data_IF_313307441181
#
_entry.id   IF_313307441181
#
_cell.length_a   1.000
_cell.length_b   1.000
_cell.length_c   1.000
_cell.angle_alpha   90.00
_cell.angle_beta   90.00
_cell.angle_gamma   90.00
#
_symmetry.space_group_name_H-M   'P 1'
#
loop_
_entity.id
_entity.type
_entity.pdbx_description
1 polymer ?
#
# COMPACT_ATOMS: atom_id res chain seq x y z
N UNK A 1 12.01 16.29 16.05
CA UNK A 1 10.79 15.43 15.29
C UNK A 1 11.19 14.74 13.89
N UNK A 2 11.39 13.45 13.29
CA UNK A 2 11.10 13.64 12.19
C UNK A 2 10.29 12.98 11.72
N UNK A 3 10.03 13.69 10.18
CA UNK A 3 8.84 13.61 9.58
C UNK A 3 8.74 12.15 8.67
N UNK A 4 8.42 10.94 9.23
CA UNK A 4 8.21 9.93 8.33
C UNK A 4 7.98 9.49 7.40
N UNK A 5 6.71 9.80 6.80
CA UNK A 5 6.46 10.08 5.74
C UNK A 5 7.17 10.48 4.09
N UNK A 6 8.05 12.08 4.83
CA UNK A 6 8.66 12.79 3.88
C UNK A 6 9.81 11.66 3.85
N UNK A 7 10.58 10.56 4.93
CA UNK A 7 11.75 9.65 4.81
C UNK A 7 11.21 9.36 3.55
N UNK A 8 10.16 8.41 4.09
CA UNK A 8 9.59 7.19 2.91
C UNK A 8 9.58 7.58 1.41
N UNK A 9 9.05 8.73 1.47
CA UNK A 9 9.08 9.65 -0.05
C UNK A 9 10.25 10.00 -0.97
N UNK A 10 10.87 10.36 0.11
CA UNK A 10 12.80 10.20 -0.60
C UNK A 10 13.36 9.18 -0.66
N UNK A 11 13.16 7.82 0.37
CA UNK A 11 13.21 6.93 -0.12
C UNK A 11 12.89 6.33 -1.66
N UNK A 12 11.50 6.27 -1.56
CA UNK A 12 10.99 6.27 -2.83
C UNK A 12 11.12 6.44 -3.91
N UNK A 13 11.41 7.85 -3.97
CA UNK A 13 11.46 8.14 -4.90
C UNK A 13 12.99 8.12 -5.27
N UNK A 14 14.11 7.55 -4.39
CA UNK A 14 15.81 7.36 -4.80
C UNK A 14 15.50 5.82 -5.56
N UNK A 15 14.67 4.97 -4.86
CA UNK A 15 14.45 3.47 -5.29
C UNK A 15 13.97 3.35 -6.86
N UNK A 16 12.40 4.69 -7.07
CA UNK A 16 12.15 4.93 -8.27
C UNK A 16 13.43 5.22 -9.30
N UNK A 17 14.27 5.94 -8.82
CA UNK A 17 15.33 6.20 -9.53
C UNK A 17 16.48 5.63 -10.15
N UNK A 18 16.98 4.36 -8.93
CA UNK A 18 17.77 3.41 -9.27
C UNK A 18 17.29 2.42 -9.86
N UNK A 19 16.37 1.68 -9.58
CA UNK A 19 15.31 0.34 -10.11
C UNK A 19 14.52 0.87 -11.17
N UNK A 20 15.30 -0.08 -12.78
CA UNK A 20 14.73 0.38 -13.76
C UNK A 20 13.25 -0.03 -13.91
N UNK A 21 12.34 -1.18 -13.48
CA UNK A 21 11.15 -1.69 -13.32
C UNK A 21 10.23 -0.46 -12.72
N UNK A 22 10.71 0.03 -11.91
CA UNK A 22 10.02 1.20 -11.45
C UNK A 22 10.10 2.85 -11.87
N UNK A 23 10.91 2.84 -12.83
CA UNK A 23 11.34 4.19 -13.57
C UNK A 23 10.18 4.89 -14.88
N UNK A 24 9.21 4.13 -14.32
CA UNK A 24 7.91 5.01 -15.54
C UNK A 24 6.97 5.65 -14.47
N UNK A 25 7.24 5.05 -12.52
CA UNK A 25 6.72 6.18 -11.63
C UNK A 25 6.76 7.47 -11.56
N UNK A 26 5.89 8.25 -11.93
CA UNK A 26 6.17 10.13 -11.40
C UNK A 26 6.30 10.18 -9.74
N UNK A 27 6.30 9.69 -8.81
CA UNK A 27 6.56 10.40 -7.77
C UNK A 27 6.05 11.72 -6.70
N UNK A 28 6.00 12.37 -8.14
CA UNK A 28 5.77 13.85 -8.06
C UNK A 28 3.76 13.76 -7.57
N UNK A 29 3.21 12.25 -8.61
CA UNK A 29 1.96 12.50 -8.53
C UNK A 29 1.73 11.00 -7.52
N UNK A 30 2.20 10.38 -6.33
CA UNK A 30 1.99 9.53 -5.17
C UNK A 30 2.53 10.41 -4.17
N UNK A 31 1.11 10.29 -3.12
CA UNK A 31 1.40 10.91 -1.50
C UNK A 31 1.71 9.94 -0.94
N UNK A 32 2.69 10.05 -0.63
CA UNK A 32 2.87 8.80 1.03
C UNK A 32 2.10 9.90 2.01
N UNK A 33 1.26 8.87 3.18
CA UNK A 33 0.74 9.66 3.98
C UNK A 33 1.04 8.12 5.26
N UNK A 34 0.70 8.49 6.51
CA UNK A 34 0.50 7.59 7.75
C UNK A 34 -0.90 7.48 7.99
N UNK A 35 -0.90 6.37 8.42
CA UNK A 35 -2.42 6.02 9.92
C UNK A 35 -1.87 5.33 10.25
N UNK A 36 -2.75 5.59 11.46
CA UNK A 36 -2.48 4.67 13.37
C UNK A 36 -2.63 3.45 12.56
N UNK A 37 -1.55 2.56 13.49
CA UNK A 37 -1.63 1.21 13.42
C UNK A 37 -0.74 0.75 14.50
N UNK A 38 -1.29 -0.09 15.41
CA UNK A 38 -0.83 -0.79 16.77
C UNK A 38 0.47 -1.57 16.44
N UNK A 39 1.39 -1.65 16.73
CA UNK A 39 2.14 -3.17 16.53
C UNK A 39 2.02 -3.86 17.36
N UNK A 40 1.30 -4.06 18.23
CA UNK A 40 0.97 -5.77 19.05
C UNK A 40 -0.87 -5.91 18.60
N UNK A 41 -1.36 -5.31 16.73
CA UNK A 41 -2.71 -5.47 16.60
C UNK A 41 -2.14 -6.49 14.82
N UNK A 42 -3.06 -7.45 14.41
CA UNK A 42 -2.82 -7.49 12.87
C UNK A 42 -3.17 -6.54 12.31
N UNK A 43 -2.56 -6.45 11.15
CA UNK A 43 -3.22 -5.48 9.77
C UNK A 43 -1.61 -5.60 8.87
N UNK A 44 -2.64 -4.94 7.46
CA UNK A 44 -1.20 -4.21 7.05
C UNK A 44 -0.26 -3.39 7.68
N UNK A 45 1.42 -3.17 7.19
CA UNK A 45 2.32 -2.32 7.42
C UNK A 45 1.92 -1.49 6.77
N UNK A 46 1.65 -1.20 5.56
CA UNK A 46 1.72 -0.40 4.37
C UNK A 46 0.59 -1.02 3.44
N UNK A 47 -0.14 0.09 2.86
CA UNK A 47 -1.13 -0.20 1.39
C UNK A 47 -0.82 0.68 0.29
N UNK A 48 -0.71 0.01 -1.17
CA UNK A 48 -1.11 1.75 -1.74
C UNK A 48 -2.27 1.29 -2.22
N UNK A 49 -2.61 2.35 -2.70
CA UNK A 49 -3.89 3.26 -3.27
C UNK A 49 -4.05 3.73 -4.54
N UNK A 50 -5.01 2.75 -5.06
CA UNK A 50 -4.61 3.50 -6.86
C UNK A 50 -6.60 4.69 -6.57
N UNK A 51 -5.54 5.61 -7.16
CA UNK A 51 -6.53 7.26 -7.65
C UNK A 51 -7.92 7.07 -8.60
N UNK A 52 -6.67 6.45 -9.60
CA UNK A 52 -7.68 6.61 -11.03
C UNK A 52 -7.51 4.79 -10.96
N UNK A 53 -8.50 4.16 -12.13
CA UNK A 53 -8.68 2.42 -12.42
C UNK A 53 -9.27 3.00 -14.25
N UNK A 54 -9.62 1.79 -14.32
CA UNK A 54 -9.52 1.43 -15.80
C UNK A 54 -11.48 2.15 -16.33
N UNK A 55 -12.37 2.36 -16.77
CA UNK A 55 -13.46 2.46 -17.00
C UNK A 55 -14.29 1.47 -16.76
N UNK A 56 -13.62 -0.12 -17.20
CA UNK A 56 -14.50 -1.32 -16.73
C UNK A 56 -14.35 -1.05 -14.92
N UNK A 57 -13.76 -0.86 -13.93
CA UNK A 57 -13.57 -0.37 -12.96
C UNK A 57 -14.27 0.59 -12.12
N UNK A 58 -14.97 0.48 -10.81
CA UNK A 58 -14.90 -0.43 -9.85
C UNK A 58 -15.87 -1.42 -9.80
N UNK A 59 -14.90 -2.88 -9.46
CA UNK A 59 -16.12 -4.14 -9.50
C UNK A 59 -15.90 -4.86 -8.65
N UNK A 60 -16.81 -5.91 -8.63
CA UNK A 60 -16.29 -7.37 -7.33
C UNK A 60 -15.58 -8.19 -8.46
N UNK A 61 -14.48 -8.68 -7.51
CA UNK A 61 -14.40 -9.85 -7.68
C UNK A 61 -14.99 -11.24 -7.75
N UNK A 62 -15.29 -12.38 -9.48
CA UNK A 62 -16.15 -13.24 -8.87
C UNK A 62 -15.27 -14.25 -9.50
N UNK A 63 -15.82 -15.29 -8.63
CA UNK A 63 -15.10 -16.60 -8.96
C UNK A 63 -16.27 -17.78 -9.62
N UNK A 64 -15.82 -17.97 -10.71
CA UNK A 64 -17.06 -18.77 -11.54
C UNK A 64 -16.33 -20.00 -12.19
N UNK A 65 -16.99 -21.38 -11.70
CA UNK A 65 -16.67 -22.55 -12.43
C UNK A 65 -16.04 -22.25 -14.08
N UNK A 66 -15.18 -23.02 -14.30
CA UNK A 66 -14.83 -23.14 -15.89
C UNK A 66 -15.45 -23.83 -17.18
N UNK A 67 -16.47 -24.74 -16.31
CA UNK A 67 -16.86 -25.62 -17.09
C UNK A 67 -18.29 -24.99 -17.24
N UNK A 68 -19.17 -24.84 -16.38
CA UNK A 68 -20.55 -24.02 -16.25
C UNK A 68 -20.59 -22.94 -16.04
N UNK A 69 -19.75 -22.21 -15.68
CA UNK A 69 -19.79 -20.92 -15.72
C UNK A 69 -20.65 -20.14 -14.93
N UNK A 70 -21.11 -20.97 -14.12
CA UNK A 70 -21.64 -20.92 -12.64
C UNK A 70 -20.96 -20.16 -11.64
N UNK A 71 -21.66 -19.20 -11.18
CA UNK A 71 -21.05 -18.52 -10.33
C UNK A 71 -20.26 -18.98 -8.74
N UNK A 72 -19.22 -19.28 -8.54
CA UNK A 72 -19.13 -20.36 -6.91
C UNK A 72 -18.33 -19.01 -6.15
N UNK A 73 -18.12 -18.23 -5.58
CA UNK A 73 -18.03 -17.47 -4.46
C UNK A 73 -18.01 -15.12 -5.40
N UNK A 74 -18.22 -14.69 -4.56
CA UNK A 74 -17.74 -13.49 -4.71
C UNK A 74 -16.51 -12.87 -3.56
N UNK A 75 -16.18 -11.88 -3.72
CA UNK A 75 -15.16 -11.12 -2.55
C UNK A 75 -15.57 -10.44 -1.93
N UNK A 76 -15.91 -10.39 -0.31
CA UNK A 76 -16.15 -9.42 0.47
C UNK A 76 -16.21 -7.92 -0.05
N UNK A 77 -14.94 -7.97 -0.35
CA UNK A 77 -14.41 -6.41 -1.04
C UNK A 77 -14.42 -6.44 -3.16
N UNK A 78 -14.59 -5.16 -2.85
CA UNK A 78 -14.72 -4.40 -4.34
C UNK A 78 -13.62 -3.52 -4.53
N UNK A 79 -13.33 -3.27 -5.79
CA UNK A 79 -12.35 -2.72 -6.42
C UNK A 79 -12.99 -1.41 -6.42
N UNK A 80 -12.25 -0.55 -6.11
CA UNK A 80 -12.50 1.31 -5.81
C UNK A 80 -11.55 2.04 -6.15
N UNK A 81 -11.58 3.19 -6.87
CA UNK A 81 -10.71 4.16 -6.68
C UNK A 81 -10.68 4.72 -5.30
N UNK A 82 -9.63 5.29 -4.93
CA UNK A 82 -9.41 6.08 -3.47
C UNK A 82 -10.64 7.32 -4.34
N UNK A 83 -10.72 8.09 -3.07
CA UNK A 83 -10.90 9.55 -3.76
C UNK A 83 -10.24 10.04 -3.97
N UNK A 84 -10.69 11.60 -4.77
CA UNK A 84 -9.73 12.20 -5.90
C UNK A 84 -8.67 12.91 -4.81
N UNK A 85 -8.18 13.25 -5.51
CA UNK A 85 -6.83 13.87 -4.19
C UNK A 85 -5.92 14.66 -5.21
N UNK A 86 -5.65 16.37 -4.83
CA UNK A 86 -5.31 17.34 -5.62
C UNK A 86 -4.34 18.11 -4.53
N UNK A 87 -3.42 18.16 -4.83
CA UNK A 87 -2.21 18.42 -4.17
C UNK A 87 -1.43 19.99 -5.05
N UNK A 88 -1.22 21.54 -4.43
CA UNK A 88 -0.61 22.17 -4.84
C UNK A 88 -1.44 22.31 -6.48
N UNK A 89 -2.77 21.98 -6.89
CA UNK A 89 -3.60 22.05 -7.83
C UNK A 89 -3.52 21.09 -8.98
N UNK A 90 -1.91 19.47 -8.56
CA UNK A 90 -2.03 19.08 -9.29
C UNK A 90 -2.88 17.39 -9.00
N UNK A 91 -3.30 16.68 -9.53
CA UNK A 91 -3.57 15.45 -9.35
C UNK A 91 -2.59 14.81 -8.90
N UNK A 92 -3.27 14.04 -7.75
CA UNK A 92 -2.65 12.32 -6.94
C UNK A 92 -3.03 11.31 -7.90
N UNK A 93 -2.24 10.41 -8.44
CA UNK A 93 -2.66 9.52 -9.21
C UNK A 93 -2.67 7.85 -8.02
N UNK A 94 -1.65 7.83 -7.21
CA UNK A 94 -1.25 6.92 -6.29
C UNK A 94 -1.02 7.49 -5.16
N UNK A 95 -1.69 7.06 -3.69
CA UNK A 95 -1.48 7.13 -2.21
C UNK A 95 -0.92 5.82 -1.59
N UNK A 96 0.06 5.94 -1.32
CA UNK A 96 0.98 5.02 -0.20
C UNK A 96 0.87 5.21 1.18
N UNK A 97 0.01 4.38 1.89
CA UNK A 97 -0.03 4.68 3.66
C UNK A 97 0.71 3.60 4.29
N UNK A 98 1.32 4.04 5.33
CA UNK A 98 2.13 3.56 6.21
C UNK A 98 1.47 3.73 7.69
N UNK A 99 0.94 2.31 8.45
CA UNK A 99 1.04 2.61 9.76
C UNK A 99 1.51 2.57 10.81
N UNK A 100 1.80 3.69 11.08
CA UNK A 100 2.79 3.91 12.98
C UNK A 100 1.81 4.08 13.43
N UNK A 101 2.52 2.95 14.90
CA UNK A 101 4.31 2.85 15.07
C UNK A 101 4.22 1.27 14.05
N UNK A 102 3.43 0.52 14.10
CA UNK A 102 3.30 -0.75 13.63
C UNK A 102 4.10 -0.98 12.21
N UNK A 103 4.25 0.00 11.58
CA UNK A 103 5.50 -0.30 10.30
C UNK A 103 7.13 -0.14 10.88
N UNK A 104 7.07 0.73 11.82
CA UNK A 104 8.49 1.08 12.48
C UNK A 104 8.43 -0.20 13.31
N UNK A 105 8.22 -0.78 13.58
CA UNK A 105 8.23 -2.10 14.82
C UNK A 105 8.03 -3.16 14.17
N UNK A 106 7.77 -3.50 12.61
CA UNK A 106 7.88 -4.79 12.06
C UNK A 106 8.95 -5.42 11.77
N UNK A 107 8.22 -6.66 12.58
CA UNK A 107 9.52 -8.12 13.20
C UNK A 107 9.76 -8.92 11.73
N UNK A 108 11.25 -9.05 11.15
CA UNK A 108 11.34 -9.57 10.57
C UNK A 108 10.52 -11.42 10.58
N UNK A 109 9.83 -11.27 11.47
CA UNK A 109 8.82 -12.70 11.20
C UNK A 109 8.14 -13.52 10.46
N UNK A 110 7.55 -12.94 9.49
CA UNK A 110 7.08 -13.08 8.38
C UNK A 110 8.02 -14.39 7.57
N UNK A 111 7.73 -15.50 7.77
CA UNK A 111 7.70 -16.61 7.39
C UNK A 111 8.94 -16.21 5.86
N UNK A 112 7.44 -15.92 5.00
CA UNK A 112 8.27 -15.59 3.97
C UNK A 112 9.52 -14.88 3.07
N UNK A 113 9.49 -13.48 4.02
CA UNK A 113 10.46 -12.38 4.40
C UNK A 113 11.96 -13.18 5.00
N UNK A 114 11.93 -14.01 6.22
CA UNK A 114 12.54 -15.06 6.67
C UNK A 114 13.38 -15.44 5.33
N UNK A 115 12.67 -16.40 4.55
CA UNK A 115 12.92 -17.22 3.72
C UNK A 115 14.12 -16.53 2.64
N UNK A 116 13.61 -15.72 2.05
CA UNK A 116 14.36 -14.57 1.40
C UNK A 116 15.46 -13.67 1.67
N UNK A 117 15.16 -13.21 3.30
CA UNK A 117 16.16 -12.18 3.78
C UNK A 117 17.35 -12.90 4.88
N UNK A 118 17.35 -14.34 5.15
CA UNK A 118 17.93 -14.84 5.92
C UNK A 118 19.54 -14.48 5.97
N UNK A 119 19.84 -13.77 7.30
CA UNK A 119 21.33 -13.37 7.30
C UNK A 119 21.33 -11.65 6.73
N UNK A 120 20.36 -11.33 6.61
CA UNK A 120 20.25 -9.78 6.27
C UNK A 120 19.74 -9.35 7.76
N UNK A 121 20.36 -8.01 7.80
CA UNK A 121 19.42 -6.88 9.02
C UNK A 121 17.83 -6.68 8.56
N UNK A 122 17.27 -6.71 9.73
CA UNK A 122 15.92 -6.76 10.14
C UNK A 122 15.26 -5.39 8.97
N UNK A 123 16.03 -4.41 8.74
CA UNK A 123 15.09 -2.96 8.58
C UNK A 123 15.31 -3.67 6.49
N UNK A 124 15.98 -4.34 6.24
CA UNK A 124 15.53 -4.63 4.75
C UNK A 124 14.29 -5.11 4.43
N UNK A 125 13.35 -5.61 5.65
CA UNK A 125 11.99 -6.06 5.29
C UNK A 125 11.18 -5.04 5.32
N UNK A 126 11.53 -4.01 6.13
CA UNK A 126 10.90 -2.65 6.03
C UNK A 126 11.24 -2.18 4.62
N UNK A 127 12.28 -2.39 3.80
CA UNK A 127 12.35 -1.29 2.40
C UNK A 127 11.65 -2.31 1.51
N UNK A 128 11.93 -3.80 1.98
CA UNK A 128 11.16 -4.65 0.88
C UNK A 128 9.75 -4.51 1.59
N UNK A 129 8.92 -3.80 2.03
CA UNK A 129 7.77 -3.47 2.11
C UNK A 129 6.73 -2.15 1.51
N UNK A 130 8.82 -1.11 1.45
CA UNK A 130 8.23 -0.18 0.27
C UNK A 130 8.94 -0.44 -0.87
N UNK A 131 9.00 -1.45 -1.56
CA UNK A 131 9.47 -1.79 -2.53
C UNK A 131 7.78 -2.43 -3.37
N UNK A 132 7.62 -3.17 -2.26
CA UNK A 132 6.17 -3.88 -2.30
C UNK A 132 5.41 -3.06 -2.95
N UNK A 133 4.64 -2.04 -2.14
CA UNK A 133 3.59 -0.35 -2.22
C UNK A 133 4.15 -0.29 -4.01
N UNK A 134 5.46 0.33 -4.04
CA UNK A 134 5.59 0.96 -5.15
C UNK A 134 5.25 0.20 -6.51
N UNK A 135 6.04 -1.81 -7.00
CA UNK A 135 5.47 -2.41 -7.43
C UNK A 135 4.10 -2.57 -7.76
N UNK A 136 3.00 -2.65 -6.57
CA UNK A 136 1.50 -2.76 -6.96
C UNK A 136 1.31 -1.37 -7.65
N UNK A 137 1.91 -0.96 -8.44
CA UNK A 137 1.31 0.32 -9.34
C UNK A 137 1.68 -0.55 -10.53
N UNK A 138 0.41 -0.15 -11.64
CA UNK A 138 0.37 -1.18 -12.87
C UNK A 138 1.30 -0.15 -14.06
N UNK A 139 2.28 -0.60 -14.68
CA UNK A 139 3.24 0.15 -15.87
C UNK A 139 2.01 0.31 -16.78
N UNK A 140 1.57 -0.22 -17.72
CA UNK A 140 0.77 -0.35 -18.69
C UNK A 140 -0.20 0.38 -18.85
N UNK A 141 -1.36 0.55 -17.26
CA UNK A 141 -2.71 0.93 -17.43
C UNK A 141 -2.74 1.43 -16.05
N UNK A 142 -3.73 2.37 -15.51
CA UNK A 142 -4.17 3.21 -14.63
C UNK A 142 -4.71 1.83 -13.64
N UNK A 143 -4.29 2.06 -12.21
CA UNK A 143 -4.53 1.13 -10.95
C UNK A 143 -3.65 0.08 -10.59
N UNK A 144 -4.26 -1.07 -9.83
CA UNK A 144 -3.23 -1.73 -9.03
C UNK A 144 -3.04 -2.64 -10.07
N UNK A 145 -1.64 -3.10 -10.09
CA UNK A 145 -0.96 -4.55 -10.96
C UNK A 145 -1.99 -5.75 -10.69
N UNK A 146 -2.03 -6.43 -11.92
CA UNK A 146 -3.02 -7.67 -11.22
C UNK A 146 -2.14 -8.44 -12.00
N UNK A 147 -2.56 -9.73 -11.26
CA UNK A 147 -1.89 -11.05 -12.01
C UNK A 147 -2.63 -11.64 -13.39
N UNK A 148 -2.40 -11.51 -14.16
CA UNK A 148 -3.06 -11.94 -15.77
C UNK A 148 -2.49 -13.23 -15.56
N UNK A 149 -3.49 -13.99 -16.11
CA UNK A 149 -3.02 -15.81 -16.20
C UNK A 149 -2.70 -15.77 -18.07
N UNK A 150 -2.06 -17.23 -18.45
CA UNK A 150 -2.18 -17.52 -19.79
C UNK A 150 -3.46 -16.78 -20.52
N UNK A 151 -4.44 -17.43 -19.99
CA UNK A 151 -5.74 -16.94 -20.80
C UNK A 151 -6.28 -15.50 -21.15
N UNK A 152 -5.82 -14.58 -20.15
CA UNK A 152 -5.77 -12.93 -20.15
C UNK A 152 -6.77 -12.83 -19.08
N UNK A 153 -7.03 -13.68 -17.86
CA UNK A 153 -7.92 -13.55 -16.81
C UNK A 153 -7.44 -12.87 -16.11
N UNK A 154 -7.85 -11.69 -14.83
CA UNK A 154 -7.15 -11.09 -13.85
C UNK A 154 -7.24 -12.20 -12.59
N UNK A 155 -6.15 -12.32 -11.89
CA UNK A 155 -6.51 -13.03 -10.22
C UNK A 155 -7.13 -12.07 -9.36
N UNK A 156 -7.96 -12.20 -8.90
CA UNK A 156 -8.14 -11.72 -7.49
C UNK A 156 -7.08 -11.31 -6.41
N UNK A 157 -5.68 -12.23 -6.40
CA UNK A 157 -4.73 -12.28 -5.77
C UNK A 157 -3.67 -11.00 -6.56
N UNK A 158 -3.42 -10.04 -6.23
CA UNK A 158 -2.55 -9.05 -7.03
C UNK A 158 -1.14 -9.56 -6.27
N UNK A 159 -1.10 -10.84 -5.33
CA UNK A 159 -0.02 -11.41 -4.89
C UNK A 159 0.48 -12.41 -5.30
N UNK A 160 1.36 -12.92 -6.40
CA UNK A 160 1.35 -14.57 -6.85
C UNK A 160 3.00 -14.56 -6.17
N UNK A 161 3.40 -16.16 -5.96
CA UNK A 161 4.72 -16.21 -5.76
C UNK A 161 5.82 -15.21 -6.67
N UNK A 162 6.02 -14.91 -7.62
CA UNK A 162 6.80 -14.36 -9.08
C UNK A 162 6.38 -12.87 -8.38
N UNK A 163 5.53 -12.45 -8.19
CA UNK A 163 5.13 -11.25 -7.33
C UNK A 163 6.59 -10.73 -6.06
N UNK A 164 6.24 -11.39 -5.05
CA UNK A 164 7.39 -11.63 -4.41
C UNK A 164 8.84 -11.77 -4.43
N UNK A 165 8.98 -12.71 -5.64
CA UNK A 165 10.72 -12.80 -5.91
C UNK A 165 10.76 -11.96 -7.01
N UNK A 166 10.15 -10.74 -7.99
CA UNK A 166 10.64 -9.93 -8.13
C UNK A 166 10.44 -8.05 -7.35
N UNK A 167 9.82 -8.68 -6.27
CA UNK A 167 10.04 -7.54 -5.24
C UNK A 167 11.68 -7.48 -4.55
N UNK A 168 11.97 -9.04 -4.31
CA UNK A 168 13.31 -9.22 -4.15
C UNK A 168 14.50 -9.00 -4.83
N UNK A 169 14.07 -9.23 -6.00
CA UNK A 169 15.10 -9.03 -6.90
C UNK A 169 15.17 -7.82 -7.08
N UNK A 170 14.36 -6.62 -6.97
CA UNK A 170 14.32 -5.19 -6.98
C UNK A 170 14.85 -4.61 -5.92
N UNK A 171 14.74 -5.13 -4.22
CA UNK A 171 15.48 -4.25 -3.32
C UNK A 171 17.09 -5.10 -3.78
N UNK A 172 17.50 -5.78 -3.80
CA UNK A 172 18.72 -6.62 -3.95
C UNK A 172 19.59 -5.57 -5.10
N UNK A 173 18.64 -5.37 -6.38
CA UNK A 173 19.19 -4.58 -7.14
C UNK A 173 19.91 -2.70 -6.83
N UNK A 174 18.75 -2.71 -5.94
CA UNK A 174 18.47 -1.40 -5.10
C UNK A 174 19.83 -0.83 -4.27
N UNK A 175 20.07 -2.19 -3.23
CA UNK A 175 21.22 -1.97 -2.75
C UNK A 175 22.11 -2.29 -3.59
N UNK A 176 22.74 -2.80 -4.68
CA UNK A 176 23.89 -3.09 -5.35
C UNK A 176 23.86 -1.76 -5.92
N UNK A 177 23.09 -0.78 -6.02
CA UNK A 177 23.67 0.46 -6.43
C UNK A 177 24.34 1.15 -5.24
N UNK A 178 24.50 0.67 -4.33
CA UNK A 178 25.22 1.13 -3.46
C UNK A 178 24.79 2.97 -3.01
N UNK A 179 23.40 2.91 -2.69
CA UNK A 179 22.52 4.25 -2.01
C UNK A 179 23.14 4.73 -1.14
N UNK A 180 22.91 6.01 -1.19
CA UNK A 180 23.36 6.32 0.08
C UNK A 180 22.71 6.12 1.76
N UNK A 181 23.28 6.08 2.34
CA UNK A 181 22.61 5.51 3.85
C UNK A 181 21.69 6.25 4.38
N UNK A 182 22.02 7.51 4.63
CA UNK A 182 21.09 8.62 4.45
C UNK A 182 19.60 8.27 4.39
N UNK A 183 19.19 7.53 3.01
CA UNK A 183 17.79 7.38 2.30
C UNK A 183 17.55 6.38 3.38
N UNK A 184 18.16 4.96 3.85
CA UNK A 184 17.60 4.50 4.45
C UNK A 184 17.76 4.08 6.11
N UNK A 185 18.62 4.93 6.86
CA UNK A 185 19.03 4.46 7.98
C UNK A 185 18.11 4.92 9.04
N UNK A 186 16.85 5.26 9.02
CA UNK A 186 15.63 5.93 9.79
C UNK A 186 14.71 4.38 9.84
N UNK A 187 15.36 3.29 8.76
CA UNK A 187 14.68 2.08 8.77
C UNK A 187 14.91 1.10 9.77
N UNK A 188 16.57 1.47 9.86
CA UNK A 188 17.65 0.15 11.08
C UNK A 188 16.57 1.03 12.79
N UNK A 189 15.93 1.88 12.85
CA UNK A 189 15.29 2.10 14.16
C UNK A 189 13.69 1.49 14.00
N UNK A 190 13.47 0.91 15.41
CA UNK A 190 12.13 0.97 15.56
C UNK A 190 11.29 2.11 15.98
N UNK A 191 10.11 1.94 16.51
CA UNK A 191 9.83 3.11 16.65
C UNK A 191 10.34 4.28 18.54
N UNK A 192 10.27 3.15 19.05
CA UNK A 192 11.38 3.80 20.49
C UNK A 192 12.61 4.51 19.98
N UNK A 193 13.80 3.94 18.93
CA UNK A 193 14.45 4.10 18.88
C UNK A 193 14.49 6.00 17.76
N UNK A 194 13.74 5.87 17.24
CA UNK A 194 13.30 6.78 16.20
C UNK A 194 12.83 8.18 17.26
N UNK A 195 11.58 7.59 17.89
CA UNK A 195 11.66 8.74 19.00
C UNK A 195 12.37 9.01 20.44
N UNK A 196 13.42 8.36 20.72
CA UNK A 196 14.67 8.88 21.62
C UNK A 196 15.84 9.56 20.58
N UNK A 197 15.73 9.02 19.27
CA UNK A 197 16.74 10.03 18.45
C UNK A 197 16.35 11.21 17.54
N UNK A 198 15.46 11.70 17.13
CA UNK A 198 14.35 12.50 16.79
C UNK A 198 13.41 13.17 17.81
N UNK A 199 13.79 12.81 18.70
CA UNK A 199 12.56 14.00 19.47
C UNK A 199 10.80 13.37 19.07
N UNK A 200 10.94 12.46 18.44
CA UNK A 200 9.03 12.51 18.15
C UNK A 200 9.27 12.02 16.59
N UNK A 201 8.01 10.96 16.45
CA UNK A 201 7.85 11.09 15.10
C UNK A 201 6.47 11.16 14.68
N UNK A 202 6.48 11.89 13.23
CA UNK A 202 5.26 12.59 12.66
C UNK A 202 5.46 11.92 11.11
N UNK A 203 4.41 12.01 10.51
CA UNK A 203 3.87 12.27 9.51
C UNK A 203 2.53 12.99 8.79
N UNK A 204 2.77 13.01 7.49
CA UNK A 204 1.49 13.65 6.96
C UNK A 204 0.63 12.05 7.02
N UNK A 205 -0.61 12.78 7.45
CA UNK A 205 -2.12 12.08 7.88
C UNK A 205 -3.08 12.95 6.96
N UNK A 206 -4.14 11.95 6.72
CA UNK A 206 -5.43 12.67 6.36
C UNK A 206 -6.44 12.79 7.66
N UNK A 207 -7.09 14.14 7.72
CA UNK A 207 -7.84 14.36 9.26
C UNK A 207 -8.90 13.39 9.26
N UNK A 208 -9.75 12.69 7.90
CA UNK A 208 -10.77 12.12 7.48
C UNK A 208 -10.70 10.68 6.34
N UNK A 209 -9.97 10.31 6.42
CA UNK A 209 -9.24 9.42 5.64
C UNK A 209 -10.34 8.18 5.61
N UNK A 210 -11.41 7.83 4.33
CA UNK A 210 -12.32 6.85 4.54
C UNK A 210 -11.60 5.52 4.52
N UNK A 211 -12.07 4.62 5.34
CA UNK A 211 -11.41 2.89 4.76
C UNK A 211 -11.47 2.28 3.23
N UNK A 212 -10.42 2.39 2.45
CA UNK A 212 -10.57 1.69 1.48
C UNK A 212 -10.17 0.20 1.24
N UNK A 213 -10.43 -1.15 0.82
CA UNK A 213 -11.79 -0.89 0.27
C UNK A 213 -12.88 -1.14 1.07
N UNK A 214 -13.73 -0.69 0.39
CA UNK A 214 -15.08 -0.72 1.48
C UNK A 214 -15.49 -2.41 1.36
N UNK A 215 -16.08 -3.31 2.53
CA UNK A 215 -16.80 -4.15 2.64
C UNK A 215 -18.18 -4.00 1.99
N UNK A 216 -18.60 -5.04 1.30
CA UNK A 216 -20.36 -5.02 0.73
C UNK A 216 -20.60 -6.49 1.67
N UNK A 217 -21.86 -6.16 2.00
CA UNK A 217 -22.54 -7.59 2.62
C UNK A 217 -23.66 -7.99 1.92
N UNK A 218 -23.41 -7.67 0.27
CA UNK A 218 -24.62 -8.62 -0.21
C UNK A 218 -24.23 -10.04 -0.33
N UNK A 219 -25.24 -10.75 0.37
CA UNK A 219 -24.89 -12.47 -0.04
C UNK A 219 -25.32 -12.52 -1.26
N UNK A 220 -24.74 -13.13 -2.10
CA UNK A 220 -25.18 -14.22 -2.96
C UNK A 220 -24.71 -15.38 -2.86
N UNK A 221 -25.88 -16.36 -3.13
CA UNK A 221 -25.54 -17.68 -2.82
C UNK A 221 -24.81 -18.57 -4.10
N UNK A 222 -23.54 -18.66 -3.55
CA UNK A 222 -22.74 -18.76 -4.53
C UNK A 222 -23.18 -20.76 -4.71
N UNK A 223 -23.15 -21.24 -6.53
CA UNK A 223 -22.77 -22.57 -6.47
C UNK A 223 -21.58 -23.21 -6.08
N UNK A 224 -21.71 -24.54 -5.43
CA UNK A 224 -20.84 -25.28 -5.69
C UNK A 224 -19.75 -25.29 -6.99
N UNK A 225 -18.55 -25.39 -6.85
CA UNK A 225 -17.73 -25.49 -7.35
C UNK A 225 -17.22 -26.59 -8.74
N UNK A 226 -17.79 -27.09 -9.46
CA UNK A 226 -17.84 -28.79 -9.92
C UNK A 226 -16.06 -29.18 -10.16
N UNK A 227 -15.61 -29.44 -9.52
CA UNK A 227 -14.15 -29.92 -9.82
C UNK A 227 -13.03 -28.86 -9.57
N UNK A 228 -13.10 -27.62 -9.34
CA UNK A 228 -11.82 -27.06 -8.44
C UNK A 228 -11.18 -26.58 -9.04
N UNK A 229 -11.65 -25.94 -10.47
CA UNK A 229 -11.47 -24.89 -11.87
C UNK A 229 -12.13 -23.51 -11.30
N UNK A 230 -12.30 -22.81 -10.82
CA UNK A 230 -12.38 -21.21 -10.61
C UNK A 230 -11.87 -20.26 -11.45
N UNK A 231 -12.54 -19.97 -11.98
CA UNK A 231 -11.85 -18.61 -12.76
C UNK A 231 -12.29 -17.50 -12.03
N UNK A 232 -11.26 -16.10 -11.55
CA UNK A 232 -11.41 -15.23 -10.89
C UNK A 232 -11.95 -13.80 -11.99
N UNK A 233 -12.94 -13.66 -12.10
CA UNK A 233 -12.96 -12.23 -13.20
C UNK A 233 -13.50 -11.05 -11.67
N UNK A 234 -13.06 -10.00 -12.96
CA UNK A 234 -13.65 -8.47 -12.24
C UNK A 234 -15.01 -7.93 -12.90
N UNK A 235 -16.04 -7.97 -12.27
CA UNK A 235 -17.23 -7.45 -13.29
C UNK A 235 -17.27 -5.81 -12.68
N UNK A 236 -18.18 -5.42 -13.33
CA UNK A 236 -18.18 -3.59 -13.23
C UNK A 236 -19.27 -3.77 -12.59
N UNK A 237 -19.00 -2.84 -11.67
CA UNK A 237 -20.29 -2.70 -10.22
C UNK A 237 -20.36 -0.81 -10.50
N UNK A 238 -22.00 -0.83 -10.75
CA UNK A 238 -22.16 0.77 -11.42
C UNK A 238 -22.51 1.57 -9.61
N UNK A 239 -20.80 2.31 -9.29
CA UNK A 239 -21.07 3.08 -8.08
C UNK A 239 -21.90 5.08 -8.34
N UNK A 240 -23.05 4.46 -7.38
CA UNK A 240 -24.19 5.68 -6.50
C UNK A 240 -23.31 6.53 -6.15
N UNK A 241 -22.06 6.65 -5.25
CA UNK A 241 -21.75 7.02 -4.21
C UNK A 241 -20.73 8.50 -5.16
N UNK A 242 -21.13 9.93 -4.87
CA UNK A 242 -20.29 10.72 -4.67
C UNK A 242 -18.80 10.53 -4.62
N UNK A 243 -17.98 10.71 -4.99
CA UNK A 243 -16.64 10.67 -4.73
C UNK A 243 -15.82 11.75 -3.95
N UNK A 244 -15.56 12.00 -2.90
CA UNK A 244 -15.35 12.90 -2.37
C UNK A 244 -14.01 13.52 -2.64
N UNK A 245 -13.72 14.60 -3.11
CA UNK A 245 -12.32 15.33 -3.34
C UNK A 245 -12.01 15.72 -2.30
N UNK A 246 -10.26 15.54 -2.35
CA UNK A 246 -9.53 15.53 -0.74
C UNK A 246 -8.24 16.50 -1.51
N UNK A 247 -7.92 17.87 -1.05
CA UNK A 247 -6.88 18.72 -0.92
C UNK A 247 -5.93 18.81 0.40
N UNK A 248 -4.51 18.85 -0.06
CA UNK A 248 -3.77 19.75 0.76
C UNK A 248 -4.48 20.57 2.34
N UNK A 249 -5.72 20.89 2.46
CA UNK A 249 -6.70 21.35 3.55
C UNK A 249 -6.69 20.40 4.72
N UNK A 250 -7.21 19.27 4.00
CA UNK A 250 -6.92 17.89 4.82
C UNK A 250 -6.20 16.80 5.16
N UNK A 251 -4.84 17.36 4.62
CA UNK A 251 -3.65 16.95 5.44
C UNK A 251 -3.14 17.84 6.77
N UNK A 252 -2.71 16.87 7.43
CA UNK A 252 -1.92 17.53 8.77
C UNK A 252 -1.08 17.03 8.94
N UNK A 253 0.46 16.86 9.33
CA UNK A 253 1.14 16.37 10.01
C UNK A 253 0.84 16.44 11.69
N UNK A 254 0.93 14.55 11.67
CA UNK A 254 0.42 13.81 13.01
C UNK A 254 1.52 13.39 13.67
N UNK A 255 1.36 14.04 15.32
CA UNK A 255 2.59 12.93 15.89
C UNK A 255 2.17 11.81 15.86
N UNK A 256 2.73 10.74 16.04
CA UNK A 256 2.38 9.19 16.23
C UNK A 256 3.18 9.19 17.74
N UNK A 257 2.52 8.39 18.82
CA UNK A 257 3.14 8.10 20.00
C UNK A 257 3.17 6.18 20.02
N UNK A 258 3.96 5.90 20.98
CA UNK A 258 4.26 4.71 21.10
C UNK A 258 3.05 4.37 22.25
N UNK A 259 2.61 2.96 21.50
CA UNK A 259 1.02 2.62 21.83
C UNK A 259 1.38 1.66 23.89
N UNK A 260 1.50 3.18 24.40
CA UNK A 260 1.00 2.69 26.04
C UNK A 260 -0.14 3.27 26.34
N UNK A 261 -1.59 2.58 26.18
CA UNK A 261 -2.67 2.35 26.20
C UNK A 261 -3.42 3.45 25.68
N UNK A 262 -4.43 3.51 25.11
CA UNK A 262 -5.42 4.74 24.96
C UNK A 262 -5.19 5.96 24.87
N UNK A 263 -5.15 6.86 23.63
CA UNK A 263 -5.23 7.94 23.83
C UNK A 263 -4.34 9.26 24.07
N UNK A 264 -3.94 9.48 23.09
CA UNK A 264 -3.55 11.60 22.66
C UNK A 264 -2.81 11.16 21.73
N UNK A 265 -3.72 11.08 20.83
CA UNK A 265 -3.72 12.09 19.62
C UNK A 265 -3.38 13.64 19.54
N UNK A 266 -2.16 14.14 19.79
CA UNK A 266 -1.98 15.85 19.61
C UNK A 266 -1.43 15.93 18.03
N UNK A 267 -2.81 16.84 17.55
CA UNK A 267 -2.80 17.27 16.75
C UNK A 267 -1.85 18.70 16.91
N UNK A 268 -0.55 18.82 15.91
CA UNK A 268 -0.32 20.36 15.60
C UNK A 268 -0.62 21.13 14.10
N UNK A 269 -1.59 21.47 14.58
CA UNK A 269 -1.32 22.53 12.99
C UNK A 269 -0.40 23.17 13.00
N UNK A 270 0.58 23.05 11.96
CA UNK A 270 1.84 23.97 11.34
C UNK A 270 1.03 24.89 10.34
N UNK A 271 1.22 26.14 10.33
CA UNK A 271 0.71 27.07 10.05
C UNK A 271 2.06 27.35 9.30
N UNK A 272 1.67 26.92 7.29
CA UNK A 272 3.06 27.11 6.16
C UNK A 272 3.88 28.67 6.79
N UNK A 273 4.48 28.95 7.09
CA UNK A 273 4.93 30.51 6.87
C UNK A 273 5.10 30.46 4.72
#
# INVERSE_FOLDING_TARGET
MINYTERIGQLMADVVARVPTLSFLDMSRVLVFARSGRSDAEGPYATCHCVSLPPSEPGYYYWRDRRSGALTRRSEWFITKSPSVTLAGSPVDYMVSFSLPRFCDQPATNSRKQTHYAGYPQWITKLDTIVHELYHVDPERPGIRRMERADGTCSANCHGQRFFEDVVAMVKLYLDTNPDPYMYDFLKCDFAELTSRYGGVAGTAFRNFPSYPQRFTEVLDPQPSVGGHDDCRVEPLKLTRVTTTFTERDLTLREFLPHTSRLLVRERVFRAA
#
